data_IF_159776706985
#
_entry.id   IF_159776706985
#
_cell.length_a   1.000
_cell.length_b   1.000
_cell.length_c   1.000
_cell.angle_alpha   90.00
_cell.angle_beta   90.00
_cell.angle_gamma   90.00
#
_symmetry.space_group_name_H-M   'P 1'
#
loop_
_entity.id
_entity.type
_entity.pdbx_description
1 polymer ?
#
# COMPACT_ATOMS: atom_id res chain seq x y z
N UNK A 1 -4.98 1.04 58.67
CA UNK A 1 -6.02 -0.31 58.69
C UNK A 1 -6.63 -1.21 57.61
N UNK A 2 -6.52 -1.98 56.62
CA UNK A 2 -7.42 -2.58 55.48
C UNK A 2 -8.84 -2.52 55.72
N UNK A 3 -9.25 -2.32 54.18
CA UNK A 3 -10.27 -2.35 54.45
C UNK A 3 -9.91 -3.45 52.52
N UNK A 4 -10.46 -4.67 52.31
CA UNK A 4 -10.72 -5.64 51.23
C UNK A 4 -11.78 -5.44 50.39
N UNK A 5 -12.18 -5.31 49.49
CA UNK A 5 -12.63 -5.53 48.57
C UNK A 5 -12.83 -5.08 46.78
N UNK A 6 -12.39 -5.63 45.97
CA UNK A 6 -12.69 -7.11 45.46
C UNK A 6 -12.45 -6.91 43.81
N UNK A 7 -11.86 -7.96 43.28
CA UNK A 7 -12.09 -8.77 41.99
C UNK A 7 -12.57 -7.92 40.83
N UNK A 8 -11.47 -7.38 39.72
CA UNK A 8 -11.67 -7.31 38.75
C UNK A 8 -10.54 -8.00 38.17
N UNK A 9 -10.23 -9.44 37.95
CA UNK A 9 -10.93 -9.79 36.62
C UNK A 9 -10.46 -8.81 35.26
N UNK A 10 -9.56 -8.54 34.98
CA UNK A 10 -9.53 -8.62 33.49
C UNK A 10 -8.81 -9.62 33.24
N UNK A 11 -9.25 -10.66 32.80
CA UNK A 11 -9.54 -11.27 31.70
C UNK A 11 -9.11 -10.95 30.45
N UNK A 12 -7.76 -11.59 30.20
CA UNK A 12 -7.95 -11.93 28.39
C UNK A 12 -8.31 -10.67 27.85
N UNK A 13 -7.60 -9.98 27.32
CA UNK A 13 -7.11 -8.99 25.66
C UNK A 13 -5.81 -9.71 25.25
N UNK A 14 -5.06 -11.26 25.41
CA UNK A 14 -4.51 -11.62 24.25
C UNK A 14 -5.19 -11.09 23.02
N UNK A 15 -4.24 -10.14 21.89
CA UNK A 15 -4.62 -9.88 21.26
C UNK A 15 -5.02 -11.23 20.03
N UNK A 16 -6.32 -11.41 20.03
CA UNK A 16 -6.83 -12.65 19.20
C UNK A 16 -6.36 -12.12 17.68
N UNK A 17 -5.27 -12.60 17.29
CA UNK A 17 -4.75 -12.76 16.05
C UNK A 17 -6.38 -13.01 15.21
N UNK A 18 -7.02 -12.51 14.97
CA UNK A 18 -8.02 -12.74 13.37
C UNK A 18 -7.89 -13.38 12.70
N UNK A 19 -8.30 -14.39 12.46
CA UNK A 19 -7.31 -14.98 11.33
C UNK A 19 -8.06 -13.72 10.37
N UNK A 20 -7.13 -13.12 9.35
CA UNK A 20 -7.41 -12.43 8.65
C UNK A 20 -8.36 -13.11 7.28
N UNK A 21 -9.07 -13.16 7.46
CA UNK A 21 -9.69 -13.72 6.18
C UNK A 21 -9.11 -13.18 4.72
N UNK A 22 -8.17 -13.54 3.97
CA UNK A 22 -7.66 -13.60 3.10
C UNK A 22 -9.04 -12.75 2.34
N UNK A 23 -8.77 -11.32 2.28
CA UNK A 23 -10.23 -10.78 1.09
C UNK A 23 -9.02 -10.40 0.55
N UNK A 24 -8.85 -11.54 -0.73
CA UNK A 24 -8.27 -11.02 -2.07
C UNK A 24 -9.72 -10.43 -2.63
N UNK A 25 -9.41 -9.00 -2.74
CA UNK A 25 -10.78 -8.42 -3.23
C UNK A 25 -10.27 -8.50 -4.64
N UNK A 26 -11.32 -8.93 -5.88
CA UNK A 26 -11.05 -9.31 -7.18
C UNK A 26 -10.81 -8.37 -7.96
N UNK A 27 -10.80 -6.92 -8.21
CA UNK A 27 -10.52 -6.19 -8.80
C UNK A 27 -9.89 -4.89 -8.15
N UNK A 28 -8.70 -4.11 -8.59
CA UNK A 28 -8.28 -2.75 -7.64
C UNK A 28 -9.27 -1.87 -7.54
N UNK A 29 -10.31 -1.84 -8.10
CA UNK A 29 -11.77 -0.94 -7.97
C UNK A 29 -12.25 -1.35 -6.77
N UNK A 30 -12.26 -2.54 -5.95
CA UNK A 30 -13.27 -3.18 -5.21
C UNK A 30 -11.79 -2.77 -3.84
N UNK A 31 -10.21 -3.46 -4.38
CA UNK A 31 -9.68 -3.17 -3.36
C UNK A 31 -9.58 -1.43 -2.58
N UNK A 32 -9.64 -0.58 -3.30
CA UNK A 32 -9.91 0.76 -3.63
C UNK A 32 -11.09 1.37 -2.23
N UNK A 33 -12.12 0.49 -2.28
CA UNK A 33 -13.41 0.43 -1.83
C UNK A 33 -13.59 -0.28 -0.30
N UNK A 34 -12.22 -0.98 0.12
CA UNK A 34 -12.29 -1.52 1.22
C UNK A 34 -11.79 -0.52 1.58
N UNK A 35 -12.49 -0.61 3.48
CA UNK A 35 -12.36 0.12 4.41
C UNK A 35 -10.95 0.01 4.80
N UNK A 36 -9.64 -1.14 4.54
CA UNK A 36 -8.70 -1.14 4.97
C UNK A 36 -7.76 0.03 3.78
N UNK A 37 -7.94 0.09 2.86
CA UNK A 37 -7.57 1.05 1.50
C UNK A 37 -8.15 2.14 2.22
N UNK A 38 -8.90 2.38 2.20
CA UNK A 38 -9.38 4.54 2.72
C UNK A 38 -9.14 4.72 3.86
N UNK A 39 -9.01 3.67 4.91
CA UNK A 39 -8.12 3.87 6.24
C UNK A 39 -6.68 4.33 6.09
N UNK A 40 -5.96 3.40 5.21
CA UNK A 40 -4.54 3.67 4.52
C UNK A 40 -4.63 4.89 4.12
N UNK A 41 -4.91 5.20 3.20
CA UNK A 41 -4.97 6.81 2.50
C UNK A 41 -5.32 7.66 3.13
N UNK A 42 -6.28 7.45 4.04
CA UNK A 42 -6.53 8.96 5.00
C UNK A 42 -5.22 9.21 5.83
N UNK A 43 -4.80 7.44 6.75
CA UNK A 43 -3.88 7.84 7.44
C UNK A 43 -2.73 8.78 6.70
N UNK A 44 -2.07 7.99 5.49
CA UNK A 44 -0.92 8.49 5.08
C UNK A 44 -1.37 10.07 5.00
N UNK A 45 -2.38 10.78 3.98
CA UNK A 45 -2.59 11.45 3.32
C UNK A 45 -3.06 12.76 4.42
N UNK A 46 -3.04 12.63 5.82
CA UNK A 46 -3.00 13.56 6.57
C UNK A 46 -1.97 13.69 7.39
N UNK A 47 -0.64 13.03 6.94
CA UNK A 47 0.49 13.45 7.94
C UNK A 47 1.23 14.60 6.83
N UNK A 48 1.30 15.41 7.66
CA UNK A 48 2.03 16.72 7.55
C UNK A 48 3.65 16.40 7.61
N UNK A 49 4.30 17.28 6.75
CA UNK A 49 5.74 17.35 7.31
C UNK A 49 5.61 18.38 7.68
N UNK A 50 6.83 18.48 8.89
CA UNK A 50 6.95 19.51 10.33
C UNK A 50 8.22 20.22 9.34
N UNK A 51 8.61 20.30 8.35
CA UNK A 51 9.32 21.41 7.60
C UNK A 51 8.85 22.70 6.72
N UNK A 52 7.87 21.65 6.09
CA UNK A 52 7.32 22.52 5.00
C UNK A 52 5.55 22.89 5.83
N UNK A 53 4.86 22.66 6.82
CA UNK A 53 3.95 22.53 7.22
C UNK A 53 2.30 21.52 6.30
N UNK A 54 3.11 21.46 4.97
CA UNK A 54 1.92 20.57 4.41
C UNK A 54 1.95 19.02 4.17
N UNK A 55 1.15 18.42 3.56
CA UNK A 55 1.22 16.95 3.40
C UNK A 55 2.05 16.42 2.76
N UNK A 56 2.66 15.38 3.55
CA UNK A 56 3.88 14.70 3.14
C UNK A 56 3.89 13.64 2.19
N UNK A 57 1.78 13.28 1.85
CA UNK A 57 1.85 12.45 0.28
C UNK A 57 0.48 12.96 -0.08
N UNK A 58 0.76 13.06 -1.08
CA UNK A 58 -0.88 13.14 -1.64
C UNK A 58 -1.81 12.15 -2.23
N UNK A 59 -3.35 12.32 -1.86
CA UNK A 59 -3.83 11.42 -2.20
C UNK A 59 -3.58 10.21 -3.32
N UNK A 60 -3.67 11.15 -4.71
CA UNK A 60 -2.98 10.33 -5.87
C UNK A 60 -2.09 9.93 -5.92
N UNK A 61 -0.75 10.63 -5.15
CA UNK A 61 0.56 9.25 -5.23
C UNK A 61 0.31 8.05 -4.06
N UNK A 62 -0.64 8.14 -3.33
CA UNK A 62 -0.80 7.06 -2.42
C UNK A 62 -1.31 6.17 -3.10
N UNK A 63 -2.46 6.37 -3.90
CA UNK A 63 -3.28 6.02 -4.18
C UNK A 63 -2.16 4.81 -5.80
N UNK A 64 -1.69 5.94 -6.54
CA UNK A 64 -0.95 5.27 -7.50
C UNK A 64 0.21 4.24 -6.91
N UNK A 65 0.93 4.83 -5.74
CA UNK A 65 1.96 3.46 -4.74
C UNK A 65 0.90 1.96 -4.80
N UNK A 66 -0.22 2.12 -4.41
CA UNK A 66 -1.24 1.02 -4.41
C UNK A 66 -1.33 0.43 -5.36
N UNK A 67 -1.63 0.90 -6.25
CA UNK A 67 -2.13 0.77 -7.69
C UNK A 67 -0.60 -0.14 -7.86
N UNK A 68 0.77 0.73 -8.35
CA UNK A 68 1.48 0.14 -8.42
C UNK A 68 1.88 -1.87 -7.42
N UNK A 69 1.44 -1.45 -6.66
CA UNK A 69 1.51 -2.55 -6.15
C UNK A 69 0.85 -3.98 -5.92
N UNK A 70 -0.29 -3.58 -6.37
CA UNK A 70 -1.63 -4.43 -6.92
C UNK A 70 -1.41 -5.10 -7.58
N UNK A 71 -0.72 -4.28 -8.95
CA UNK A 71 -0.51 -4.83 -10.47
C UNK A 71 0.84 -5.51 -10.36
N UNK A 72 1.69 -5.39 -9.32
CA UNK A 72 3.04 -6.18 -9.27
C UNK A 72 2.62 -7.85 -8.85
N UNK A 73 1.35 -8.37 -8.27
CA UNK A 73 0.77 -9.28 -7.81
C UNK A 73 2.24 -10.12 -6.87
N UNK A 74 2.92 -9.09 -6.42
CA UNK A 74 3.74 -9.49 -5.41
C UNK A 74 3.74 -10.22 -3.95
N UNK A 75 2.12 -9.53 -3.80
CA UNK A 75 1.86 -10.11 -2.53
C UNK A 75 0.81 -10.95 -2.46
N UNK A 76 1.08 -11.80 -1.65
CA UNK A 76 -0.41 -12.79 -0.94
C UNK A 76 -1.43 -12.30 -0.33
N UNK A 77 -1.62 -11.11 -0.21
CA UNK A 77 -2.97 -10.86 0.95
C UNK A 77 -2.60 -9.22 0.55
N UNK A 78 -3.93 -8.33 1.06
CA UNK A 78 -4.09 -7.01 0.65
C UNK A 78 -3.81 -6.16 2.01
N UNK A 79 -3.52 -7.14 3.10
CA UNK A 79 -2.75 -6.48 4.60
C UNK A 79 -1.41 -6.05 4.40
N UNK A 80 -0.49 -7.44 3.14
CA UNK A 80 0.39 -7.56 3.32
C UNK A 80 1.21 -6.17 2.23
N UNK A 81 0.83 -6.11 1.76
CA UNK A 81 0.57 -4.87 0.46
C UNK A 81 0.64 -3.41 1.06
N UNK A 82 -0.51 -3.31 2.24
CA UNK A 82 -0.55 -2.37 2.65
C UNK A 82 0.89 -2.11 3.53
N UNK A 83 0.93 -3.08 4.08
CA UNK A 83 2.31 -3.01 5.11
C UNK A 83 3.25 -2.35 4.22
N UNK A 84 3.54 -3.34 3.15
CA UNK A 84 4.63 -2.84 2.13
C UNK A 84 4.63 -0.99 1.69
N UNK A 85 3.35 -0.74 1.27
CA UNK A 85 2.92 0.49 1.04
C UNK A 85 3.26 1.62 2.14
N UNK A 86 2.95 1.28 3.52
CA UNK A 86 3.66 1.83 4.13
C UNK A 86 5.22 2.12 4.72
N UNK A 87 5.46 0.89 4.35
CA UNK A 87 7.60 0.93 4.78
C UNK A 87 8.22 1.13 3.42
N UNK A 88 7.60 1.10 2.48
CA UNK A 88 7.77 2.09 0.76
C UNK A 88 7.44 3.79 1.25
N UNK A 89 6.24 4.35 1.95
CA UNK A 89 6.12 5.57 1.87
C UNK A 89 7.30 6.03 3.43
N UNK A 90 7.50 5.32 4.54
CA UNK A 90 8.37 5.75 5.22
C UNK A 90 9.87 6.01 4.80
N UNK A 91 10.07 4.87 4.15
CA UNK A 91 11.73 5.11 3.75
C UNK A 91 11.66 6.59 2.53
N UNK A 92 10.86 6.48 1.95
CA UNK A 92 10.22 7.82 0.96
C UNK A 92 9.96 9.35 0.89
N UNK A 93 10.24 9.64 3.20
CA UNK A 93 9.92 10.58 3.49
C UNK A 93 9.99 11.27 2.54
N UNK A 94 9.42 12.78 2.09
CA UNK A 94 9.42 13.71 1.19
C UNK A 94 9.18 13.10 -0.11
N UNK A 95 7.98 14.11 -0.59
CA UNK A 95 7.43 14.10 -1.64
C UNK A 95 6.91 14.06 -2.72
N UNK A 96 8.42 14.07 -3.32
CA UNK A 96 9.70 14.19 -4.13
C UNK A 96 10.62 12.65 -4.50
N UNK A 97 10.75 12.45 -3.65
CA UNK A 97 10.91 10.75 -3.80
C UNK A 97 10.03 9.99 -4.14
N UNK A 98 9.12 10.34 -3.84
CA UNK A 98 7.58 8.96 -3.84
C UNK A 98 7.42 9.22 -5.56
N UNK A 99 7.59 10.64 -5.71
CA UNK A 99 7.05 10.61 -7.33
C UNK A 99 8.35 9.84 -8.11
N UNK A 100 9.82 10.34 -7.97
CA UNK A 100 10.35 10.10 -8.52
C UNK A 100 10.73 8.02 -8.27
N UNK A 101 10.09 7.69 -7.25
CA UNK A 101 10.27 5.92 -7.08
C UNK A 101 8.99 5.83 -8.50
N UNK A 102 7.85 6.48 -8.24
CA UNK A 102 6.56 6.13 -9.11
C UNK A 102 7.17 6.42 -10.34
N UNK A 103 7.49 7.17 -11.28
CA UNK A 103 8.12 7.59 -12.47
C UNK A 103 9.35 6.62 -12.68
N UNK A 104 10.17 6.09 -11.83
CA UNK A 104 11.34 5.32 -11.84
C UNK A 104 10.49 3.78 -12.16
N UNK A 105 9.46 2.97 -11.37
CA UNK A 105 8.77 2.10 -12.03
C UNK A 105 7.90 1.83 -12.77
N UNK A 106 7.28 3.08 -13.01
CA UNK A 106 6.39 3.31 -14.62
C UNK A 106 7.63 3.31 -15.51
N UNK A 107 9.15 3.77 -15.25
CA UNK A 107 9.77 3.82 -16.66
C UNK A 107 10.15 2.29 -16.98
N UNK A 108 10.20 1.86 -15.57
CA UNK A 108 10.50 0.02 -15.97
C UNK A 108 9.21 -0.69 -16.81
N UNK A 109 8.70 -0.41 -16.21
CA UNK A 109 6.92 -1.26 -16.61
C UNK A 109 7.07 -0.44 -18.31
N UNK A 110 7.05 0.87 -18.65
CA UNK A 110 6.45 0.89 -19.82
C UNK A 110 8.50 0.55 -21.42
N UNK A 111 9.59 0.53 -20.07
CA UNK A 111 10.68 -0.50 -20.69
C UNK A 111 10.49 -1.52 -21.24
N UNK A 112 10.00 -2.31 -20.25
CA UNK A 112 9.53 -3.85 -20.37
C UNK A 112 8.40 -4.14 -21.17
N UNK A 113 7.40 -2.76 -20.97
CA UNK A 113 6.00 -2.94 -22.28
C UNK A 113 6.82 -3.05 -24.06
N UNK A 114 7.36 -1.94 -24.07
CA UNK A 114 8.30 -1.61 -25.15
C UNK A 114 9.26 -2.47 -25.84
N UNK A 115 9.90 -3.53 -24.97
CA UNK A 115 10.27 -4.53 -25.37
C UNK A 115 9.74 -5.39 -25.88
N UNK A 116 8.73 -5.86 -24.84
CA UNK A 116 7.73 -6.91 -25.61
C UNK A 116 6.89 -6.56 -26.89
N UNK A 117 6.67 -5.50 -27.17
CA UNK A 117 5.83 -4.65 -27.89
C UNK A 117 6.64 -4.74 -29.49
N UNK A 118 8.42 -4.53 -29.16
CA UNK A 118 9.11 -4.70 -30.32
C UNK A 118 9.53 -6.11 -30.59
N UNK A 119 9.85 -6.95 -29.28
CA UNK A 119 9.75 -8.39 -29.59
C UNK A 119 8.51 -8.87 -30.34
N UNK A 120 7.24 -8.91 -29.85
CA UNK A 120 6.07 -9.39 -30.26
C UNK A 120 5.73 -8.89 -32.06
N UNK A 121 6.15 -7.65 -32.05
CA UNK A 121 6.08 -7.37 -33.62
C UNK A 121 7.63 -7.38 -34.93
N UNK A 122 8.22 -8.22 -34.36
CA UNK A 122 9.28 -8.60 -35.04
C UNK A 122 9.42 -10.35 -35.77
N UNK A 123 8.82 -10.63 -34.55
CA UNK A 123 8.32 -12.59 -34.94
C UNK A 123 7.42 -12.89 -35.90
N UNK A 124 6.01 -12.22 -35.97
CA UNK A 124 4.88 -11.81 -37.47
C UNK A 124 5.68 -11.96 -38.25
N UNK A 125 5.96 -10.69 -38.79
CA UNK A 125 6.92 -9.56 -40.30
C UNK A 125 8.00 -11.01 -40.88
N UNK A 126 7.97 -11.91 -40.57
CA UNK A 126 9.51 -12.77 -41.21
C UNK A 126 9.16 -14.51 -40.99
N UNK A 127 7.85 -14.77 -41.49
CA UNK A 127 7.34 -16.12 -42.21
C UNK A 127 6.78 -15.94 -43.34
#
# INVERSE_FOLDING_TARGET
>A
MFEWLGIYKEEMVKPEEKPEEKKETANFKEFMQSAEAQSFIKEWTTKIDKETGKPMYTKAGVTELLRVLYESKSFSTNAKMLKAAGEILTLLRGGDKLKGFLAGWKARSEGIMKTIKSLGGGLFKAA
#
